data_IF_824297430975
#
_entry.id   IF_824297430975
#
_cell.length_a   1.000
_cell.length_b   1.000
_cell.length_c   1.000
_cell.angle_alpha   90.00
_cell.angle_beta   90.00
_cell.angle_gamma   90.00
#
_symmetry.space_group_name_H-M   'P 1'
#
loop_
_entity.id
_entity.type
_entity.pdbx_description
1 polymer ?
#
# COMPACT_ATOMS: atom_id res chain seq x y z
N UNK A 1 -40.02 -72.92 -28.12
CA UNK A 1 -40.62 -73.42 -27.24
C UNK A 1 -40.33 -72.84 -26.31
N UNK A 2 -41.17 -72.45 -25.14
CA UNK A 2 -40.74 -72.08 -23.73
C UNK A 2 -40.36 -72.13 -23.02
N UNK A 3 -39.36 -71.47 -22.37
CA UNK A 3 -38.69 -71.61 -20.79
C UNK A 3 -38.64 -69.95 -20.05
N UNK A 4 -39.54 -69.62 -19.72
CA UNK A 4 -39.58 -68.53 -18.68
C UNK A 4 -39.16 -68.61 -17.46
N UNK A 5 -38.64 -67.30 -16.42
CA UNK A 5 -38.56 -67.18 -15.24
C UNK A 5 -37.27 -67.89 -14.61
N UNK A 6 -36.64 -66.39 -14.07
CA UNK A 6 -37.11 -65.77 -13.12
C UNK A 6 -35.51 -64.96 -13.02
N UNK A 7 -35.60 -63.43 -13.44
CA UNK A 7 -35.54 -61.98 -12.63
C UNK A 7 -36.38 -61.77 -11.47
N UNK A 8 -35.66 -61.82 -10.04
CA UNK A 8 -36.22 -61.11 -8.98
C UNK A 8 -36.34 -59.80 -8.70
N UNK A 9 -37.36 -58.70 -8.77
CA UNK A 9 -37.67 -57.43 -8.56
C UNK A 9 -36.43 -57.45 -7.20
N UNK A 10 -35.91 -56.31 -6.56
CA UNK A 10 -36.21 -55.37 -5.85
C UNK A 10 -36.28 -53.76 -6.40
N UNK A 11 -37.65 -53.30 -6.20
CA UNK A 11 -37.79 -51.74 -6.87
C UNK A 11 -37.10 -50.76 -5.94
N UNK A 12 -36.76 -49.85 -6.44
CA UNK A 12 -37.12 -48.39 -6.20
C UNK A 12 -35.57 -48.39 -5.10
N UNK A 13 -34.31 -47.35 -5.00
CA UNK A 13 -34.88 -45.96 -4.83
C UNK A 13 -33.63 -45.05 -5.75
N UNK A 14 -34.11 -43.91 -6.52
CA UNK A 14 -33.86 -43.14 -7.22
C UNK A 14 -32.75 -42.31 -5.90
N UNK A 15 -31.59 -42.16 -6.13
CA UNK A 15 -31.01 -40.66 -5.14
C UNK A 15 -30.25 -39.97 -6.31
N UNK A 16 -31.01 -39.12 -6.93
CA UNK A 16 -30.56 -38.48 -7.87
C UNK A 16 -29.55 -37.24 -7.08
N UNK A 17 -28.47 -37.16 -6.30
CA UNK A 17 -27.87 -36.87 -5.65
C UNK A 17 -27.25 -35.38 -6.51
N UNK A 18 -28.20 -34.41 -6.67
CA UNK A 18 -27.27 -33.32 -7.47
C UNK A 18 -26.34 -32.53 -7.10
N UNK A 19 -25.34 -32.04 -7.96
CA UNK A 19 -24.01 -32.10 -7.87
C UNK A 19 -24.02 -30.03 -7.59
N UNK A 20 -23.82 -29.70 -6.46
CA UNK A 20 -24.84 -28.57 -6.14
C UNK A 20 -22.99 -27.95 -6.36
N UNK A 21 -22.05 -28.13 -7.68
CA UNK A 21 -20.95 -26.98 -7.77
C UNK A 21 -21.34 -25.54 -7.22
N UNK A 22 -21.00 -25.59 -5.92
CA UNK A 22 -21.05 -23.95 -5.05
C UNK A 22 -19.22 -23.86 -5.90
N UNK A 23 -19.07 -23.15 -6.91
CA UNK A 23 -18.88 -21.96 -7.23
C UNK A 23 -18.29 -21.32 -6.15
N UNK A 24 -17.67 -21.50 -5.20
CA UNK A 24 -17.34 -20.05 -4.06
C UNK A 24 -16.32 -19.65 -5.05
N UNK A 25 -17.19 -18.40 -5.42
CA UNK A 25 -16.23 -17.11 -5.96
C UNK A 25 -15.57 -16.75 -4.88
N UNK A 26 -13.83 -16.82 -4.69
CA UNK A 26 -13.22 -16.21 -3.84
C UNK A 26 -13.02 -14.94 -4.57
N UNK A 27 -14.27 -14.09 -3.88
CA UNK A 27 -13.75 -12.85 -4.48
C UNK A 27 -12.55 -12.65 -3.27
N UNK A 28 -11.52 -12.68 -3.83
CA UNK A 28 -10.68 -12.16 -3.03
C UNK A 28 -10.92 -10.58 -2.68
N UNK A 29 -11.06 -10.08 -1.16
CA UNK A 29 -11.32 -8.97 -0.73
C UNK A 29 -10.13 -8.06 -1.47
N UNK A 30 -10.08 -7.96 -2.44
CA UNK A 30 -9.13 -6.37 -2.41
C UNK A 30 -10.10 -5.39 -2.76
N UNK A 31 -9.17 -4.71 -1.61
CA UNK A 31 -10.27 -3.48 -0.59
C UNK A 31 -10.09 -2.62 -1.84
N UNK A 32 -10.96 -1.85 -1.67
CA UNK A 32 -11.35 -0.40 -1.98
C UNK A 32 -9.96 0.09 -2.31
N UNK A 33 -9.29 1.14 -3.18
CA UNK A 33 -8.27 1.92 -2.80
C UNK A 33 -8.58 2.88 -2.45
N UNK A 34 -7.40 3.41 -1.67
CA UNK A 34 -7.40 4.96 -0.06
C UNK A 34 -8.21 5.92 -1.08
N UNK A 35 -9.09 6.69 -0.58
CA UNK A 35 -10.03 7.92 -0.93
C UNK A 35 -9.21 8.49 -1.21
N UNK A 36 -9.59 9.01 -2.65
CA UNK A 36 -8.73 10.50 -3.29
C UNK A 36 -7.16 9.70 -4.09
N UNK A 37 -6.91 8.43 -4.37
CA UNK A 37 -5.97 7.95 -4.81
C UNK A 37 -5.48 8.52 -6.60
N UNK A 38 -6.34 8.50 -7.32
CA UNK A 38 -6.38 8.56 -8.69
C UNK A 38 -5.95 9.91 -8.72
N UNK A 39 -6.64 11.48 -8.09
CA UNK A 39 -5.83 12.65 -7.83
C UNK A 39 -4.63 12.42 -7.26
N UNK A 40 -4.11 11.85 -6.07
CA UNK A 40 -2.73 12.00 -5.67
C UNK A 40 -1.87 11.12 -6.62
N UNK A 41 -1.69 10.63 -7.62
CA UNK A 41 -1.53 9.59 -9.32
C UNK A 41 -1.15 11.41 -9.93
N UNK A 42 -1.99 11.81 -10.19
CA UNK A 42 -1.94 13.31 -10.81
C UNK A 42 -1.44 13.51 -10.58
N UNK A 43 -1.22 14.20 -8.99
CA UNK A 43 -0.18 15.41 -8.09
C UNK A 43 1.00 15.07 -8.60
N UNK A 44 1.01 13.63 -8.45
CA UNK A 44 2.55 13.21 -7.79
C UNK A 44 3.52 13.06 -9.34
N UNK A 45 2.35 12.68 -10.80
CA UNK A 45 2.84 12.91 -11.99
C UNK A 45 3.49 14.76 -12.12
N UNK A 46 3.33 15.40 -11.62
CA UNK A 46 3.57 17.07 -11.86
C UNK A 46 4.52 17.64 -11.03
N UNK A 47 5.01 16.50 -10.11
CA UNK A 47 6.38 16.60 -9.36
C UNK A 47 7.87 16.68 -9.80
N UNK A 48 8.88 17.73 -9.98
CA UNK A 48 9.99 16.94 -10.04
C UNK A 48 10.80 16.41 -9.37
N UNK A 49 10.64 16.50 -8.09
CA UNK A 49 11.42 15.62 -7.03
C UNK A 49 10.32 15.58 -5.55
N UNK A 50 10.23 14.40 -4.96
CA UNK A 50 9.90 14.41 -3.91
C UNK A 50 10.24 13.82 -2.63
N UNK A 51 11.03 13.92 -1.50
CA UNK A 51 11.42 13.48 -0.03
C UNK A 51 10.74 12.74 0.42
N UNK A 52 11.68 11.44 1.00
CA UNK A 52 10.79 10.37 1.95
C UNK A 52 12.07 10.14 2.79
N UNK A 53 11.75 10.65 4.35
CA UNK A 53 12.98 10.13 5.18
C UNK A 53 11.71 9.25 5.92
N UNK A 54 12.19 7.74 6.08
CA UNK A 54 12.12 6.81 6.87
C UNK A 54 13.25 5.80 7.04
N UNK A 55 13.02 4.90 7.78
CA UNK A 55 14.03 3.68 8.34
C UNK A 55 14.58 3.35 7.02
N UNK A 56 15.73 2.50 7.16
CA UNK A 56 16.38 1.77 5.71
C UNK A 56 15.57 0.61 5.29
N UNK A 57 14.94 -0.12 6.76
CA UNK A 57 13.81 -1.28 6.42
C UNK A 57 12.77 -1.00 6.03
N UNK A 58 12.07 0.20 6.58
CA UNK A 58 10.90 0.60 5.92
C UNK A 58 10.70 0.65 4.50
N UNK A 59 12.04 1.29 4.05
CA UNK A 59 12.23 1.42 2.85
C UNK A 59 12.47 0.30 1.76
N UNK A 60 13.24 -1.17 2.35
CA UNK A 60 13.71 -1.86 1.96
C UNK A 60 12.40 -2.68 1.57
N UNK A 61 11.59 -2.62 2.21
CA UNK A 61 10.00 -3.79 2.25
C UNK A 61 8.74 -2.95 1.60
N UNK A 62 9.06 -1.71 1.40
CA UNK A 62 7.70 -1.34 0.86
C UNK A 62 8.42 -0.68 -0.31
N UNK A 63 9.59 -0.34 -0.88
CA UNK A 63 10.12 -0.33 -2.10
C UNK A 63 9.23 -0.97 -3.99
N UNK A 64 9.23 -0.44 -4.75
CA UNK A 64 8.90 -1.13 -5.82
C UNK A 64 9.68 -2.73 -6.62
N UNK A 65 9.06 -3.24 -6.84
CA UNK A 65 10.17 -4.29 -7.78
C UNK A 65 10.97 -5.55 -7.00
N UNK A 66 10.37 -5.29 -5.36
CA UNK A 66 10.86 -6.46 -4.52
C UNK A 66 10.72 -7.79 -4.94
N UNK A 67 9.79 -8.38 -5.75
CA UNK A 67 9.33 -9.36 -5.85
C UNK A 67 9.38 -9.54 -7.36
N UNK A 68 10.33 -9.56 -8.27
CA UNK A 68 10.60 -10.08 -9.49
C UNK A 68 10.49 -9.30 -10.78
N UNK A 69 9.61 -8.09 -10.74
CA UNK A 69 9.93 -7.40 -12.35
C UNK A 69 10.10 -6.18 -12.02
N UNK A 70 11.48 -5.88 -12.67
CA UNK A 70 12.34 -4.51 -13.56
C UNK A 70 12.27 -3.64 -12.07
N UNK A 71 13.24 -3.32 -11.51
CA UNK A 71 13.96 -2.36 -10.19
C UNK A 71 13.49 -0.98 -11.03
N UNK A 72 11.95 -0.55 -11.43
CA UNK A 72 12.34 0.79 -11.62
C UNK A 72 12.76 2.24 -10.90
N UNK A 73 13.35 1.44 -9.84
CA UNK A 73 13.99 2.25 -8.64
C UNK A 73 15.23 2.30 -8.10
N UNK A 74 15.59 1.62 -9.33
CA UNK A 74 17.39 1.51 -8.61
C UNK A 74 18.10 2.96 -8.40
N UNK A 75 17.31 4.22 -9.18
CA UNK A 75 18.40 5.15 -9.01
C UNK A 75 17.99 6.06 -8.13
N UNK A 76 16.64 5.28 -7.46
CA UNK A 76 16.05 5.94 -5.98
C UNK A 76 16.89 5.44 -4.88
N UNK A 77 18.42 5.57 -4.80
CA UNK A 77 19.04 4.97 -3.19
C UNK A 77 19.18 5.43 -2.21
N UNK A 78 18.90 5.41 -1.12
CA UNK A 78 18.34 5.76 0.02
C UNK A 78 19.73 6.51 0.35
N UNK A 79 19.87 7.63 1.17
CA UNK A 79 21.21 8.49 1.91
C UNK A 79 21.01 8.51 2.97
N UNK A 80 22.07 8.14 3.77
CA UNK A 80 22.08 7.88 5.39
C UNK A 80 22.01 9.25 5.51
N UNK A 81 21.25 10.07 6.70
CA UNK A 81 20.82 11.15 7.23
C UNK A 81 22.59 11.38 8.43
N UNK A 82 22.73 12.32 8.72
CA UNK A 82 23.79 12.70 9.92
C UNK A 82 22.91 13.16 10.69
N UNK A 83 23.88 13.10 11.77
CA UNK A 83 23.02 13.51 13.56
C UNK A 83 22.07 12.52 13.99
N UNK A 84 21.36 13.05 14.93
CA UNK A 84 20.41 12.70 15.77
C UNK A 84 19.31 11.51 14.86
N UNK A 85 19.19 12.01 13.41
CA UNK A 85 18.31 11.02 12.33
C UNK A 85 19.26 9.98 12.00
N UNK A 86 20.41 10.05 11.81
CA UNK A 86 21.42 9.08 11.62
C UNK A 86 21.93 7.85 12.50
N UNK A 87 21.35 8.54 13.90
CA UNK A 87 21.28 7.50 15.42
C UNK A 87 20.12 6.44 15.37
N UNK A 88 19.13 7.11 14.34
CA UNK A 88 17.90 6.29 14.66
C UNK A 88 17.86 5.68 13.26
N UNK A 89 18.90 5.17 12.03
CA UNK A 89 18.79 4.73 11.42
C UNK A 89 18.04 5.35 10.03
N UNK A 90 17.64 6.54 10.02
CA UNK A 90 16.73 6.95 8.89
C UNK A 90 17.89 7.43 7.65
N UNK A 91 16.83 7.24 6.62
CA UNK A 91 17.37 7.83 5.41
C UNK A 91 16.60 8.68 4.65
N UNK A 92 17.21 9.51 3.71
CA UNK A 92 16.38 10.09 2.96
C UNK A 92 16.45 9.61 1.10
N UNK A 93 14.94 9.48 0.31
CA UNK A 93 14.82 8.72 -0.69
C UNK A 93 14.45 10.14 -1.09
N UNK A 94 15.18 10.22 -2.23
CA UNK A 94 14.25 11.37 -3.94
C UNK A 94 14.19 10.68 -4.62
N UNK A 95 12.27 10.57 -5.19
CA UNK A 95 11.68 9.96 -6.26
C UNK A 95 11.41 11.38 -6.95
N UNK A 96 11.38 10.75 -8.68
CA UNK A 96 10.72 11.95 -9.54
C UNK A 96 9.35 11.60 -9.96
N UNK A 97 8.45 12.52 -10.41
CA UNK A 97 7.12 12.34 -9.91
C UNK A 97 7.03 11.18 -10.59
N UNK A 98 7.31 10.52 -11.68
CA UNK A 98 6.92 9.49 -11.94
C UNK A 98 7.40 8.20 -11.52
N UNK A 99 8.36 8.29 -10.28
CA UNK A 99 8.91 7.15 -9.39
C UNK A 99 7.53 7.10 -8.47
N UNK A 100 7.32 8.45 -7.56
CA UNK A 100 6.50 8.34 -7.06
C UNK A 100 4.86 7.64 -7.42
N UNK A 101 4.30 8.31 -8.43
CA UNK A 101 3.35 7.38 -9.02
C UNK A 101 3.68 6.08 -8.89
N UNK A 102 4.57 5.48 -9.09
CA UNK A 102 4.87 4.01 -9.07
C UNK A 102 4.82 3.28 -7.69
N UNK A 103 5.26 4.21 -7.26
CA UNK A 103 5.20 3.91 -5.46
C UNK A 103 4.03 3.90 -4.81
N UNK A 104 2.79 4.71 -4.75
CA UNK A 104 2.13 5.02 -4.89
C UNK A 104 0.92 4.11 -5.24
N UNK A 105 1.43 3.84 -6.56
CA UNK A 105 0.55 2.56 -6.78
C UNK A 105 1.09 1.07 -6.10
N UNK A 106 2.19 0.85 -5.79
CA UNK A 106 2.87 -0.68 -4.58
C UNK A 106 2.09 -0.36 -3.79
N UNK A 107 2.16 0.68 -2.91
CA UNK A 107 1.75 0.67 -1.75
C UNK A 107 0.07 0.73 -1.16
N UNK A 108 -0.30 0.98 -2.78
CA UNK A 108 -2.13 1.02 -2.67
C UNK A 108 -2.43 -0.87 -3.11
N UNK A 109 -1.31 -1.47 -3.70
CA UNK A 109 -1.87 -2.87 -4.10
C UNK A 109 -1.38 -3.39 -2.92
N UNK A 110 -0.46 -3.22 -2.09
CA UNK A 110 -0.18 -3.77 -1.06
C UNK A 110 -1.05 -3.33 0.36
N UNK A 111 -1.79 -2.58 0.31
CA UNK A 111 -2.71 -2.01 1.52
C UNK A 111 -4.05 -2.74 1.26
N UNK A 112 -4.12 -3.11 -0.21
CA UNK A 112 -5.51 -3.52 -0.70
C UNK A 112 -5.79 -4.91 -0.73
N UNK A 113 -4.28 -5.60 -0.10
CA UNK A 113 -4.60 -6.83 0.05
C UNK A 113 -4.26 -7.66 -0.87
N UNK A 114 -3.30 -7.25 -1.81
CA UNK A 114 -3.35 -7.94 -3.29
C UNK A 114 -2.85 -9.25 -3.34
N UNK A 115 -3.11 -10.65 -4.00
CA UNK A 115 -2.58 -11.78 -4.10
C UNK A 115 -1.38 -12.09 -3.14
N UNK A 116 -0.10 -11.20 -3.19
CA UNK A 116 1.24 -11.75 -2.24
C UNK A 116 1.92 -10.89 -1.49
N UNK A 117 0.63 -9.85 -0.97
CA UNK A 117 0.76 -9.04 0.34
C UNK A 117 0.51 -10.19 1.54
N UNK A 118 1.70 -9.76 2.05
CA UNK A 118 2.41 -10.14 3.32
C UNK A 118 2.04 -9.20 4.25
N UNK A 119 1.07 -9.77 5.50
CA UNK A 119 0.35 -8.78 6.69
C UNK A 119 1.11 -7.44 7.25
N UNK A 120 2.56 -7.94 7.70
CA UNK A 120 3.32 -7.23 8.08
C UNK A 120 3.84 -6.02 6.92
N UNK A 121 3.86 -6.37 5.59
CA UNK A 121 4.03 -5.23 4.61
C UNK A 121 2.97 -4.30 4.08
N UNK A 122 1.76 -5.06 4.32
CA UNK A 122 0.38 -4.68 4.61
C UNK A 122 0.51 -2.93 5.47
N UNK A 123 0.99 -3.36 6.74
CA UNK A 123 0.74 -2.29 7.54
C UNK A 123 1.91 -0.96 8.05
N UNK A 124 3.04 -1.61 7.08
CA UNK A 124 4.08 -0.93 6.48
C UNK A 124 4.06 -0.16 5.27
N UNK A 125 3.34 -0.42 4.47
CA UNK A 125 2.92 -0.26 3.32
C UNK A 125 1.77 1.05 3.48
N UNK A 126 0.64 0.66 4.11
CA UNK A 126 -0.03 1.81 4.88
C UNK A 126 0.45 2.65 5.43
N UNK A 127 1.80 2.86 6.46
CA UNK A 127 1.94 3.89 7.09
C UNK A 127 2.90 4.74 6.31
N UNK A 128 3.54 4.23 5.25
CA UNK A 128 4.02 4.98 4.36
C UNK A 128 3.25 5.96 3.89
N UNK A 129 2.11 5.21 3.23
CA UNK A 129 0.75 5.47 2.29
C UNK A 129 0.38 7.01 3.35
N UNK A 130 -0.35 6.71 4.31
CA UNK A 130 -0.65 7.93 5.25
C UNK A 130 0.03 8.80 5.45
N UNK A 131 1.71 8.31 5.52
CA UNK A 131 2.22 9.54 5.66
C UNK A 131 2.82 10.55 4.65
N UNK A 132 2.48 9.80 2.79
CA UNK A 132 2.71 10.45 2.17
C UNK A 132 1.34 11.37 1.28
N UNK A 133 0.34 10.28 1.51
CA UNK A 133 -0.62 10.72 0.98
C UNK A 133 -0.83 12.57 1.21
N UNK A 134 -1.08 13.15 2.42
CA UNK A 134 -1.50 14.70 2.71
C UNK A 134 -0.52 15.15 2.38
N UNK A 135 1.04 15.07 2.36
CA UNK A 135 1.82 15.58 1.49
C UNK A 135 1.84 15.93 -0.09
N UNK A 136 1.30 14.84 -0.51
CA UNK A 136 0.36 14.79 -1.57
C UNK A 136 -0.75 15.92 -2.30
N UNK A 137 -1.68 15.61 -1.46
CA UNK A 137 -2.93 16.06 -1.56
C UNK A 137 -2.58 17.88 -1.40
N UNK A 138 -1.60 18.47 -0.88
CA UNK A 138 -1.12 19.73 -1.08
C UNK A 138 -0.48 20.15 -2.26
N UNK A 139 -0.10 19.57 -3.04
CA UNK A 139 0.35 20.09 -4.54
C UNK A 139 -0.71 20.33 -5.31
N UNK A 140 0.06 21.96 -5.43
CA UNK A 140 -1.15 22.33 -6.57
C UNK A 140 -0.87 22.12 -8.12
N UNK A 141 -1.92 21.67 -8.78
CA UNK A 141 -1.66 21.03 -9.92
C UNK A 141 -1.47 22.18 -10.95
N UNK A 142 -0.59 22.05 -11.53
CA UNK A 142 0.46 22.84 -12.56
C UNK A 142 1.13 23.94 -11.99
N UNK A 143 1.31 23.85 -11.29
CA UNK A 143 2.48 24.84 -10.30
C UNK A 143 3.47 24.05 -9.55
N UNK A 144 4.63 23.97 -10.06
CA UNK A 144 5.65 23.40 -9.51
C UNK A 144 5.89 23.93 -7.97
N UNK A 145 6.15 23.23 -7.19
CA UNK A 145 6.43 23.12 -5.50
C UNK A 145 7.32 24.35 -5.54
N UNK A 146 7.50 25.25 -4.71
CA UNK A 146 8.58 26.46 -4.15
C UNK A 146 9.62 25.73 -3.74
N UNK A 147 9.21 24.57 -2.93
CA UNK A 147 10.10 23.83 -2.03
C UNK A 147 9.76 22.47 -2.21
N UNK A 148 10.76 21.46 -2.13
CA UNK A 148 10.90 20.25 -2.56
C UNK A 148 9.52 19.46 -1.44
N UNK A 149 9.04 19.19 -1.86
CA UNK A 149 7.94 18.10 -0.94
C UNK A 149 8.23 17.02 -0.04
N UNK A 150 8.21 16.68 1.13
CA UNK A 150 8.65 16.01 2.27
C UNK A 150 7.86 15.30 2.75
N UNK A 151 7.51 14.10 2.70
CA UNK A 151 7.21 12.91 3.67
C UNK A 151 8.05 12.87 5.25
N UNK A 152 8.09 12.37 6.18
CA UNK A 152 8.57 12.22 7.18
C UNK A 152 7.89 10.53 7.78
N UNK A 153 8.78 9.64 7.93
CA UNK A 153 7.87 8.39 8.13
C UNK A 153 8.64 8.12 9.81
N UNK A 154 8.79 8.49 11.07
CA UNK A 154 9.67 8.61 11.95
C UNK A 154 9.03 7.91 13.00
N UNK A 155 8.73 6.79 13.60
CA UNK A 155 7.90 6.23 15.34
C UNK A 155 8.53 7.46 16.14
N UNK A 156 9.37 7.26 16.44
CA UNK A 156 9.91 8.51 17.45
C UNK A 156 10.32 9.71 17.21
N UNK A 157 9.67 10.41 16.37
CA UNK A 157 9.42 12.05 16.00
C UNK A 157 7.58 12.08 16.74
N UNK A 158 7.39 12.07 18.32
CA UNK A 158 6.33 12.13 18.91
C UNK A 158 6.15 14.02 18.22
N UNK A 159 4.90 14.29 17.29
CA UNK A 159 4.73 15.80 16.83
C UNK A 159 4.81 16.43 18.48
N UNK A 160 6.02 17.21 18.74
CA UNK A 160 5.77 18.42 19.63
C UNK A 160 4.75 18.62 19.97
N UNK A 161 3.97 18.31 20.77
CA UNK A 161 2.08 18.87 21.11
C UNK A 161 2.53 20.54 21.05
N UNK A 162 1.50 21.23 19.82
CA UNK A 162 1.81 22.74 20.37
C UNK A 162 0.94 23.14 22.01
N UNK A 163 2.37 23.83 22.05
CA UNK A 163 2.69 24.43 24.25
C UNK A 163 0.97 24.95 23.88
N UNK A 164 0.24 24.41 24.85
CA UNK A 164 -0.96 24.85 25.62
C UNK A 164 -0.26 25.65 27.01
N UNK A 165 0.13 26.69 26.70
CA UNK A 165 -0.16 28.09 27.94
C UNK A 165 0.87 29.19 27.03
N UNK A 166 0.16 30.04 26.29
CA UNK A 166 0.66 31.28 26.64
C UNK A 166 -0.11 32.40 26.87
N UNK A 167 -1.31 32.12 28.35
CA UNK A 167 -2.19 32.81 28.54
C UNK A 167 -1.39 34.15 29.18
N UNK A 168 -1.25 35.14 28.60
CA UNK A 168 -1.01 36.19 28.81
C UNK A 168 -1.98 37.19 30.01
N UNK A 169 -1.66 37.02 31.36
CA UNK A 169 -2.26 38.04 31.93
C UNK A 169 -2.67 39.53 31.53
N UNK A 170 -3.40 40.05 31.68
CA UNK A 170 -3.49 41.02 31.68
C UNK A 170 -3.44 41.98 33.65
N UNK A 171 -2.84 42.87 33.64
CA UNK A 171 -2.37 43.62 34.98
C UNK A 171 -3.78 44.11 34.63
#
# INVERSE_FOLDING_TARGET
MITLNRVRGRRCVSAVLVAAAALALVTGCAGDPPAGHEERLDKAAGVASFKITCTQDMWDRTKPGRDLQADSHEDAKPRRLGGDQGERALVEITLTGAQLVDYLKTLEEDVSGGFFADASTEQLSRRMYDAIAPVVDRIERGKPPTEVPAAVVDDAAVPAAPDPSATTSPS
#
